data_IF_961198896606
#
_entry.id   IF_961198896606
#
_cell.length_a   1.000
_cell.length_b   1.000
_cell.length_c   1.000
_cell.angle_alpha   90.00
_cell.angle_beta   90.00
_cell.angle_gamma   90.00
#
_symmetry.space_group_name_H-M   'P 1'
#
loop_
_entity.id
_entity.type
_entity.pdbx_description
1 polymer ?
#
# COMPACT_ATOMS: atom_id res chain seq x y z
N UNK A 1 76.98 57.29 98.83
CA UNK A 1 76.58 58.87 99.40
C UNK A 1 76.38 59.48 97.96
N UNK A 2 75.96 60.58 98.07
CA UNK A 2 75.40 61.33 97.22
C UNK A 2 73.98 60.24 95.85
N UNK A 3 72.77 60.98 96.26
CA UNK A 3 71.62 61.79 96.36
C UNK A 3 72.17 62.21 94.78
N UNK A 4 70.29 61.81 93.96
CA UNK A 4 68.95 62.31 94.44
C UNK A 4 68.81 64.04 93.70
N UNK A 5 67.07 64.10 93.41
CA UNK A 5 66.11 63.18 92.83
C UNK A 5 65.73 64.45 91.94
N UNK A 6 64.56 64.49 91.79
CA UNK A 6 63.09 63.59 91.34
C UNK A 6 63.13 63.85 89.44
N UNK A 7 61.80 63.51 88.86
CA UNK A 7 60.18 64.23 89.19
C UNK A 7 59.48 64.15 87.76
N UNK A 8 57.52 64.18 87.99
CA UNK A 8 56.70 63.41 87.80
C UNK A 8 56.31 64.15 86.60
N UNK A 9 55.50 64.07 85.20
CA UNK A 9 54.17 64.48 84.83
C UNK A 9 54.77 65.44 83.77
N UNK A 10 53.45 65.49 83.27
CA UNK A 10 52.24 64.86 81.96
C UNK A 10 52.67 65.36 80.88
N UNK A 11 51.92 65.14 79.64
CA UNK A 11 51.46 65.42 78.71
C UNK A 11 50.60 64.32 78.18
N UNK A 12 49.03 64.22 77.41
CA UNK A 12 48.37 63.89 76.70
C UNK A 12 48.29 64.77 75.43
N UNK A 13 49.24 64.63 74.21
CA UNK A 13 49.34 65.07 72.80
C UNK A 13 47.90 65.32 72.54
N UNK A 14 47.19 66.51 71.78
CA UNK A 14 46.16 67.11 71.50
C UNK A 14 45.81 66.16 70.07
N UNK A 15 44.47 65.10 70.01
CA UNK A 15 44.11 64.58 68.92
C UNK A 15 44.31 65.78 67.81
N UNK A 16 44.80 64.97 66.52
CA UNK A 16 44.80 65.49 65.55
C UNK A 16 43.44 64.95 65.28
N UNK A 17 42.83 65.99 64.66
CA UNK A 17 41.38 65.60 64.12
C UNK A 17 41.52 64.66 62.58
N UNK A 18 40.42 63.13 63.12
CA UNK A 18 40.35 62.69 62.42
C UNK A 18 40.05 62.75 60.84
N UNK A 19 41.28 62.73 60.23
CA UNK A 19 40.73 62.44 58.50
C UNK A 19 39.89 61.65 58.04
N UNK A 20 38.84 62.05 57.60
CA UNK A 20 37.11 61.16 57.46
C UNK A 20 37.95 59.81 56.44
N UNK A 21 37.73 59.26 57.39
CA UNK A 21 38.16 57.81 56.46
C UNK A 21 37.17 57.64 55.61
N UNK A 22 38.46 57.55 54.23
CA UNK A 22 37.67 57.11 53.04
C UNK A 22 37.07 56.05 52.78
N UNK A 23 35.24 56.21 52.36
CA UNK A 23 34.39 55.27 52.25
C UNK A 23 35.07 53.57 51.85
N UNK A 24 35.02 52.65 52.54
CA UNK A 24 35.55 51.22 52.05
C UNK A 24 34.84 50.60 51.54
N UNK A 25 35.12 50.26 50.57
CA UNK A 25 35.28 49.49 49.50
C UNK A 25 33.79 48.89 49.55
N UNK A 26 32.99 48.85 48.71
CA UNK A 26 31.79 48.03 48.88
C UNK A 26 32.27 46.40 48.66
N UNK A 27 32.16 45.63 50.42
CA UNK A 27 32.38 44.67 50.33
C UNK A 27 31.79 43.52 49.34
N UNK A 28 32.37 42.67 48.34
CA UNK A 28 31.74 41.98 47.48
C UNK A 28 30.78 41.71 47.78
N UNK A 29 29.66 41.48 46.35
CA UNK A 29 28.05 40.53 46.94
C UNK A 29 28.59 39.52 46.45
N UNK A 30 28.97 38.34 47.52
CA UNK A 30 28.64 37.63 46.89
C UNK A 30 27.35 36.76 46.68
N UNK A 31 27.33 37.00 45.20
CA UNK A 31 26.53 36.16 44.55
C UNK A 31 26.63 34.49 44.93
N UNK A 32 25.25 34.21 45.68
CA UNK A 32 24.99 32.45 46.19
C UNK A 32 25.78 31.86 44.96
N UNK A 33 26.15 30.94 44.39
CA UNK A 33 26.28 30.34 43.42
C UNK A 33 24.91 29.78 43.09
N UNK A 34 23.99 29.59 41.76
CA UNK A 34 22.73 29.63 41.78
C UNK A 34 22.92 27.57 41.65
N UNK A 35 23.75 26.65 42.27
CA UNK A 35 23.49 25.55 42.11
C UNK A 35 22.40 24.97 41.91
N UNK A 36 20.86 25.47 42.70
CA UNK A 36 19.93 25.04 42.28
C UNK A 36 19.51 25.20 40.78
N UNK A 37 19.91 26.09 39.69
CA UNK A 37 19.34 26.00 38.73
C UNK A 37 20.07 25.50 37.32
N UNK A 38 21.54 25.09 38.10
CA UNK A 38 22.53 24.06 37.37
C UNK A 38 21.97 22.57 37.97
N UNK A 39 21.23 22.07 39.04
CA UNK A 39 21.02 20.74 39.15
C UNK A 39 19.31 20.92 38.58
N UNK A 40 18.98 21.81 38.48
CA UNK A 40 17.18 21.78 37.44
C UNK A 40 17.65 21.78 36.30
N UNK A 41 18.58 22.06 35.78
CA UNK A 41 19.25 22.10 34.52
C UNK A 41 19.80 20.34 34.02
N UNK A 42 20.44 19.95 34.87
CA UNK A 42 20.70 18.57 34.40
C UNK A 42 19.36 17.60 35.08
N UNK A 43 18.35 18.02 35.76
CA UNK A 43 17.27 17.14 35.39
C UNK A 43 16.10 17.58 34.87
N UNK A 44 16.00 18.44 33.90
CA UNK A 44 15.55 18.65 32.42
C UNK A 44 16.22 17.94 31.53
N UNK A 45 17.75 18.11 31.50
CA UNK A 45 18.24 17.47 30.32
C UNK A 45 18.30 15.42 30.68
N UNK A 46 18.28 15.18 32.10
CA UNK A 46 18.08 13.59 31.93
C UNK A 46 16.15 13.31 32.01
N UNK A 47 15.31 14.06 32.12
CA UNK A 47 14.03 13.84 31.92
C UNK A 47 13.83 13.80 30.40
N UNK A 48 14.50 15.06 29.63
CA UNK A 48 14.70 14.56 28.19
C UNK A 48 15.42 13.18 27.79
N UNK A 49 16.08 13.04 28.21
CA UNK A 49 16.89 11.28 27.87
C UNK A 49 16.10 10.43 27.87
N UNK A 50 15.61 10.54 29.23
CA UNK A 50 14.46 9.51 29.80
C UNK A 50 13.50 9.68 29.36
N UNK A 51 12.58 10.28 28.57
CA UNK A 51 11.78 10.65 27.73
C UNK A 51 12.03 10.05 26.31
N UNK A 52 13.13 10.26 25.77
CA UNK A 52 13.69 10.03 24.66
C UNK A 52 13.41 8.83 24.14
N UNK A 53 14.61 7.79 25.02
CA UNK A 53 14.56 6.77 25.31
C UNK A 53 13.49 5.52 25.16
N UNK A 54 12.52 6.66 26.20
CA UNK A 54 10.87 5.62 26.34
C UNK A 54 10.15 6.01 25.18
N UNK A 55 10.28 7.09 24.60
CA UNK A 55 9.58 6.98 22.79
C UNK A 55 9.76 6.15 21.80
N UNK A 56 11.43 6.19 21.69
CA UNK A 56 12.55 5.37 20.82
C UNK A 56 11.68 4.01 21.19
N UNK A 57 12.08 3.32 22.25
CA UNK A 57 11.23 2.10 22.53
C UNK A 57 9.74 1.53 22.05
N UNK A 58 9.03 2.77 22.30
CA UNK A 58 7.80 2.81 22.21
C UNK A 58 7.66 2.77 20.53
N UNK A 59 8.51 3.55 19.76
CA UNK A 59 8.12 3.03 18.65
C UNK A 59 9.27 2.04 17.69
N UNK A 60 10.02 1.58 18.28
CA UNK A 60 10.74 0.20 18.04
C UNK A 60 9.84 -1.35 18.23
N UNK A 61 9.22 -1.03 19.53
CA UNK A 61 7.60 -1.65 19.59
C UNK A 61 6.88 -2.05 18.83
N UNK A 62 6.63 -0.84 18.64
CA UNK A 62 5.42 -0.58 17.26
C UNK A 62 5.67 -1.30 16.16
N UNK A 63 7.07 -1.23 15.97
CA UNK A 63 7.73 -1.58 14.23
C UNK A 63 7.98 -3.22 14.38
N UNK A 64 8.08 -3.81 16.01
CA UNK A 64 8.45 -5.13 15.67
C UNK A 64 7.19 -5.50 15.47
N UNK A 65 6.43 -4.96 16.21
CA UNK A 65 4.14 -5.90 15.83
C UNK A 65 4.59 -5.89 14.53
N UNK A 66 4.74 -4.59 13.41
CA UNK A 66 4.15 -4.94 12.09
C UNK A 66 5.34 -5.98 11.29
N UNK A 67 6.75 -6.06 11.81
CA UNK A 67 7.61 -6.76 11.31
C UNK A 67 6.98 -8.52 11.56
N UNK A 68 5.94 -9.03 12.54
CA UNK A 68 5.94 -10.43 12.65
C UNK A 68 4.63 -10.36 11.63
N UNK A 69 4.06 -9.35 11.69
CA UNK A 69 3.02 -9.25 10.79
C UNK A 69 3.69 -9.33 9.48
N UNK A 70 4.19 -8.72 8.95
CA UNK A 70 4.53 -8.84 7.34
C UNK A 70 5.39 -10.43 7.29
N UNK A 71 6.25 -10.84 8.47
CA UNK A 71 7.02 -12.84 8.29
C UNK A 71 5.65 -13.45 8.41
N UNK A 72 4.51 -13.24 8.97
CA UNK A 72 3.50 -14.02 8.64
C UNK A 72 2.61 -13.92 7.29
N UNK A 73 2.81 -13.02 6.63
CA UNK A 73 2.15 -12.37 5.15
C UNK A 73 3.09 -13.50 4.32
N UNK A 74 4.24 -13.31 4.54
CA UNK A 74 5.58 -13.87 3.74
C UNK A 74 4.91 -15.64 4.09
N UNK A 75 5.47 -16.32 5.50
CA UNK A 75 5.37 -17.70 5.33
C UNK A 75 3.56 -17.96 4.86
N UNK A 76 2.19 -16.91 4.52
CA UNK A 76 1.40 -17.64 4.07
C UNK A 76 1.38 -17.28 2.70
N UNK A 77 2.84 -16.38 2.00
CA UNK A 77 2.74 -16.47 0.64
C UNK A 77 3.66 -17.55 0.46
N UNK A 78 4.59 -18.71 1.13
CA UNK A 78 5.05 -19.69 1.04
C UNK A 78 4.18 -20.53 0.91
N UNK A 79 3.22 -20.70 1.66
CA UNK A 79 2.48 -21.95 1.90
C UNK A 79 1.41 -21.86 0.65
N UNK A 80 0.95 -21.33 -0.60
CA UNK A 80 0.37 -21.30 -1.72
C UNK A 80 1.25 -22.27 -2.53
N UNK A 81 0.37 -23.30 -2.91
CA UNK A 81 1.47 -24.40 -3.71
C UNK A 81 1.00 -23.56 -5.16
N UNK A 82 2.63 -23.62 -6.16
CA UNK A 82 2.15 -23.44 -7.62
C UNK A 82 1.74 -24.12 -8.22
N UNK A 83 1.23 -23.51 -9.36
CA UNK A 83 -0.08 -24.50 -10.47
C UNK A 83 0.79 -25.57 -11.00
N UNK A 84 -0.06 -26.71 -11.03
CA UNK A 84 0.41 -28.14 -10.88
C UNK A 84 0.57 -28.00 -12.38
N UNK A 85 0.48 -29.22 -13.15
CA UNK A 85 0.66 -29.51 -14.26
C UNK A 85 -0.83 -29.99 -14.85
N UNK A 86 -1.42 -30.10 -14.34
CA UNK A 86 -2.58 -30.46 -14.18
C UNK A 86 -3.87 -29.48 -14.28
N UNK A 87 -3.72 -28.46 -13.23
CA UNK A 87 -3.58 -27.49 -13.13
C UNK A 87 -4.05 -26.25 -14.48
N UNK A 88 -2.94 -26.08 -14.34
CA UNK A 88 -2.04 -25.56 -16.09
C UNK A 88 -2.91 -26.17 -17.55
N UNK A 89 -2.98 -27.38 -17.15
CA UNK A 89 -4.11 -28.16 -18.34
C UNK A 89 -5.59 -28.00 -18.46
N UNK A 90 -5.92 -27.95 -17.21
CA UNK A 90 -7.34 -27.10 -17.11
C UNK A 90 -7.54 -25.79 -17.75
N UNK A 91 -6.31 -24.89 -17.14
CA UNK A 91 -6.66 -23.48 -17.71
C UNK A 91 -6.16 -23.30 -19.30
N UNK A 92 -6.03 -24.57 -19.68
CA UNK A 92 -5.75 -24.52 -21.51
C UNK A 92 -6.79 -25.37 -22.39
N UNK A 93 -7.58 -25.87 -21.57
CA UNK A 93 -9.06 -27.14 -22.49
C UNK A 93 -9.45 -25.90 -23.46
N UNK A 94 -10.15 -24.58 -22.83
CA UNK A 94 -10.86 -23.94 -23.63
C UNK A 94 -9.74 -23.27 -24.85
N UNK A 95 -10.23 -23.74 -26.07
CA UNK A 95 -9.94 -23.21 -27.18
C UNK A 95 -10.67 -21.72 -27.83
N UNK A 96 -9.35 -20.97 -28.51
CA UNK A 96 -9.98 -19.66 -29.05
C UNK A 96 -11.03 -19.54 -29.89
N UNK A 97 -11.31 -21.02 -30.37
CA UNK A 97 -12.91 -20.66 -31.27
C UNK A 97 -13.73 -20.67 -30.41
N UNK A 98 -13.87 -21.28 -29.60
CA UNK A 98 -15.24 -21.49 -27.98
C UNK A 98 -15.13 -20.11 -27.55
N UNK A 99 -14.35 -19.50 -27.68
CA UNK A 99 -14.13 -17.85 -27.04
C UNK A 99 -14.85 -16.94 -27.98
N UNK A 100 -14.39 -16.94 -29.36
CA UNK A 100 -15.45 -16.43 -30.33
C UNK A 100 -16.82 -17.11 -30.24
N UNK A 101 -17.03 -17.87 -30.02
CA UNK A 101 -18.46 -19.18 -30.30
C UNK A 101 -19.31 -17.99 -28.99
N UNK A 102 -18.46 -18.28 -27.79
CA UNK A 102 -19.49 -17.61 -26.51
C UNK A 102 -19.66 -15.85 -26.84
N UNK A 103 -18.48 -14.94 -27.46
CA UNK A 103 -18.56 -14.05 -27.61
C UNK A 103 -19.87 -13.76 -28.04
N UNK A 104 -19.74 -14.48 -29.46
CA UNK A 104 -21.19 -14.22 -30.35
C UNK A 104 -22.53 -14.53 -29.89
N UNK A 105 -22.44 -15.22 -28.98
CA UNK A 105 -23.52 -16.12 -28.10
C UNK A 105 -24.02 -14.85 -27.06
N UNK A 106 -23.36 -14.17 -26.48
CA UNK A 106 -23.17 -13.30 -24.97
C UNK A 106 -23.05 -12.10 -25.33
N UNK A 107 -22.39 -11.76 -26.18
CA UNK A 107 -21.83 -10.61 -26.49
C UNK A 107 -22.73 -9.51 -27.62
N UNK A 108 -22.59 -8.66 -27.70
CA UNK A 108 -23.03 -7.63 -28.97
C UNK A 108 -21.72 -6.88 -29.22
N UNK A 109 -21.94 -7.30 -31.20
CA UNK A 109 -20.91 -6.64 -31.85
C UNK A 109 -20.98 -7.03 -33.12
N UNK A 110 -19.71 -7.02 -34.16
CA UNK A 110 -18.75 -5.68 -33.51
C UNK A 110 -19.41 -4.97 -34.22
N UNK A 111 -18.90 -3.94 -33.49
CA UNK A 111 -19.05 -2.79 -34.25
C UNK A 111 -17.76 -2.10 -34.67
N UNK A 112 -18.13 -1.42 -35.83
CA UNK A 112 -16.60 -1.09 -37.08
C UNK A 112 -16.00 0.01 -36.41
N UNK A 113 -16.40 0.92 -35.40
CA UNK A 113 -15.59 2.02 -35.01
C UNK A 113 -16.11 2.67 -33.94
N UNK A 114 -15.17 3.19 -33.13
CA UNK A 114 -15.68 3.60 -31.41
C UNK A 114 -16.89 4.55 -31.87
N UNK A 115 -17.55 5.30 -32.64
CA UNK A 115 -18.69 6.02 -32.23
C UNK A 115 -19.65 4.94 -32.53
N UNK A 116 -19.77 3.70 -33.19
CA UNK A 116 -20.28 3.00 -33.10
C UNK A 116 -20.37 1.74 -31.80
N UNK A 117 -19.15 1.77 -31.27
CA UNK A 117 -18.98 0.77 -29.90
C UNK A 117 -20.04 2.18 -28.82
N UNK A 118 -19.83 3.56 -28.98
CA UNK A 118 -20.47 4.12 -27.75
C UNK A 118 -22.09 4.01 -28.20
N UNK A 119 -22.14 3.59 -29.14
CA UNK A 119 -23.79 3.90 -29.12
C UNK A 119 -24.52 2.28 -28.77
N UNK A 120 -23.34 1.67 -29.01
CA UNK A 120 -24.22 -0.38 -28.60
C UNK A 120 -23.92 0.15 -26.98
N UNK A 121 -22.76 0.24 -26.67
CA UNK A 121 -23.03 0.20 -25.03
C UNK A 121 -23.68 1.30 -24.40
N UNK A 122 -24.03 2.46 -25.03
CA UNK A 122 -25.41 3.06 -24.47
C UNK A 122 -26.76 2.20 -24.43
N UNK A 123 -27.02 1.97 -25.33
CA UNK A 123 -28.32 0.96 -25.85
C UNK A 123 -28.39 -0.21 -25.20
N UNK A 124 -27.27 -1.23 -24.90
CA UNK A 124 -27.05 -2.45 -23.83
C UNK A 124 -26.33 -1.93 -22.92
N UNK A 125 -26.39 -1.12 -22.22
CA UNK A 125 -25.82 -0.19 -20.94
C UNK A 125 -24.57 -0.82 -20.73
N UNK A 126 -23.51 -0.89 -21.73
CA UNK A 126 -22.61 -1.70 -21.71
C UNK A 126 -21.97 -0.77 -19.94
N UNK A 127 -21.20 -1.64 -18.89
CA UNK A 127 -20.66 -0.78 -17.89
C UNK A 127 -18.88 -0.93 -18.03
N UNK A 128 -18.56 0.68 -17.73
CA UNK A 128 -17.79 1.05 -17.55
C UNK A 128 -16.50 0.64 -16.51
N UNK A 129 -15.31 0.33 -16.60
CA UNK A 129 -14.45 -0.26 -15.92
C UNK A 129 -13.45 0.26 -15.52
N UNK A 130 -12.63 0.71 -14.67
CA UNK A 130 -11.76 1.91 -13.95
C UNK A 130 -10.80 0.94 -12.75
N UNK A 131 -10.03 1.10 -12.39
CA UNK A 131 -9.30 0.69 -10.97
C UNK A 131 -9.91 0.87 -10.06
N UNK A 132 -10.21 0.06 -9.14
CA UNK A 132 -10.41 -0.15 -7.94
C UNK A 132 -9.97 -1.11 -7.03
N UNK A 133 -10.55 -1.60 -5.95
CA UNK A 133 -10.49 -2.06 -4.50
C UNK A 133 -9.80 -3.61 -5.81
N UNK A 134 -11.25 -4.03 -6.46
CA UNK A 134 -11.08 -5.54 -6.87
C UNK A 134 -9.75 -5.93 -7.78
N UNK A 135 -9.21 -4.56 -8.89
CA UNK A 135 -8.79 -5.29 -9.96
C UNK A 135 -8.15 -3.95 -10.18
N UNK A 136 -6.78 -4.24 -11.19
CA UNK A 136 -6.37 -2.86 -11.74
C UNK A 136 -6.87 -2.79 -13.08
N UNK A 137 -7.44 -1.79 -14.19
CA UNK A 137 -7.41 -1.27 -15.06
C UNK A 137 -6.31 -0.83 -15.74
N UNK A 138 -5.56 -1.89 -16.83
CA UNK A 138 -4.35 -1.19 -17.51
C UNK A 138 -4.71 -0.18 -18.71
N UNK A 139 -4.25 1.21 -18.99
CA UNK A 139 -4.22 1.91 -20.12
C UNK A 139 -4.00 0.56 -21.11
N UNK A 140 -5.03 1.03 -22.65
CA UNK A 140 -4.99 0.21 -23.64
C UNK A 140 -5.08 1.08 -24.76
N UNK A 141 -4.70 1.55 -25.26
CA UNK A 141 -4.73 1.99 -26.91
C UNK A 141 -5.95 1.57 -27.79
N UNK A 142 -5.96 0.27 -27.94
CA UNK A 142 -7.13 -0.46 -28.64
C UNK A 142 -7.93 -1.37 -27.82
N UNK A 143 -8.21 -0.50 -26.43
CA UNK A 143 -9.43 -0.92 -25.67
C UNK A 143 -10.44 -0.06 -25.24
N UNK A 144 -11.56 0.03 -25.26
CA UNK A 144 -12.50 0.58 -25.06
C UNK A 144 -13.07 -0.06 -23.58
N UNK A 145 -12.31 0.85 -22.51
CA UNK A 145 -13.02 0.18 -20.79
C UNK A 145 -14.26 0.09 -20.96
N UNK A 146 -15.04 -0.85 -21.65
CA UNK A 146 -16.66 -0.86 -21.01
C UNK A 146 -16.55 -2.22 -21.58
N UNK A 147 -17.54 -2.83 -20.56
CA UNK A 147 -17.75 -4.28 -21.00
C UNK A 147 -18.88 -4.77 -20.72
N UNK A 148 -20.08 -5.79 -21.80
CA UNK A 148 -20.91 -6.28 -21.13
C UNK A 148 -21.30 -6.20 -19.37
N UNK A 149 -22.70 -6.00 -19.12
CA UNK A 149 -22.78 -5.74 -17.59
C UNK A 149 -22.67 -7.96 -17.20
N UNK A 150 -22.73 -8.54 -17.83
CA UNK A 150 -22.35 -10.17 -17.27
C UNK A 150 -20.92 -10.36 -17.44
N UNK A 151 -20.27 -9.85 -18.43
CA UNK A 151 -18.69 -9.54 -18.51
C UNK A 151 -18.31 -8.74 -17.48
N UNK A 152 -18.85 -7.46 -17.27
CA UNK A 152 -18.15 -6.77 -15.84
C UNK A 152 -18.70 -7.55 -14.56
N UNK A 153 -19.81 -8.24 -14.42
CA UNK A 153 -20.44 -9.23 -13.33
C UNK A 153 -19.23 -10.20 -12.90
N UNK A 154 -19.00 -10.74 -14.32
CA UNK A 154 -17.77 -11.95 -14.54
C UNK A 154 -16.61 -11.52 -13.43
N UNK A 155 -15.98 -10.24 -13.98
CA UNK A 155 -14.53 -9.94 -13.55
C UNK A 155 -14.84 -9.71 -12.17
N UNK A 156 -15.77 -8.98 -11.64
CA UNK A 156 -15.69 -8.88 -10.16
C UNK A 156 -15.68 -10.21 -9.34
N UNK A 157 -16.90 -11.29 -10.27
CA UNK A 157 -16.49 -12.67 -9.42
C UNK A 157 -15.34 -13.43 -9.53
N UNK A 158 -14.64 -13.08 -10.11
CA UNK A 158 -13.49 -13.53 -10.58
C UNK A 158 -12.14 -13.04 -9.32
N UNK A 159 -12.76 -11.76 -9.17
CA UNK A 159 -11.92 -10.89 -7.72
C UNK A 159 -12.28 -11.27 -6.57
N UNK A 160 -13.95 -11.50 -6.50
CA UNK A 160 -13.82 -12.14 -5.27
C UNK A 160 -13.26 -13.40 -4.80
N UNK A 161 -13.48 -14.53 -5.72
CA UNK A 161 -12.66 -15.77 -5.89
C UNK A 161 -11.36 -15.89 -5.59
N UNK A 162 -10.53 -14.77 -5.37
CA UNK A 162 -8.81 -14.69 -5.68
C UNK A 162 -8.73 -14.03 -4.34
N UNK A 163 -10.11 -13.52 -4.07
CA UNK A 163 -9.78 -12.55 -2.61
C UNK A 163 -9.89 -14.01 -1.39
N UNK A 164 -11.02 -14.53 -1.78
CA UNK A 164 -11.32 -15.89 -1.01
C UNK A 164 -9.93 -16.43 -0.94
N UNK A 165 -9.27 -16.74 -2.07
CA UNK A 165 -8.22 -18.10 -2.13
C UNK A 165 -7.19 -17.48 -1.47
N UNK A 166 -6.91 -16.35 -1.23
CA UNK A 166 -5.80 -15.19 -0.78
C UNK A 166 -5.76 -15.59 1.00
N UNK A 167 -7.50 -15.33 1.28
CA UNK A 167 -7.90 -14.90 2.41
C UNK A 167 -7.61 -16.66 3.25
N UNK A 168 -8.28 -17.43 2.79
CA UNK A 168 -8.23 -18.39 3.26
C UNK A 168 -6.75 -19.39 3.70
N UNK A 169 -5.70 -18.56 2.83
CA UNK A 169 -4.64 -18.87 3.86
C UNK A 169 -3.57 -17.47 4.50
N UNK A 170 -4.88 -16.85 4.69
CA UNK A 170 -3.93 -15.61 5.72
C UNK A 170 -3.28 -14.50 5.10
N UNK A 171 -3.51 -14.57 3.94
CA UNK A 171 -3.19 -13.06 3.28
C UNK A 171 -3.96 -12.33 3.37
N UNK A 172 -3.76 -10.46 3.25
CA UNK A 172 -4.62 -9.87 2.50
C UNK A 172 -4.90 -9.64 1.26
N UNK A 173 -5.81 -8.95 1.25
CA UNK A 173 -6.24 -9.07 -0.39
C UNK A 173 -5.28 -8.07 -1.13
N UNK A 174 -5.39 -8.62 -2.41
CA UNK A 174 -4.34 -8.66 -3.43
C UNK A 174 -5.18 -8.26 -4.62
N UNK A 175 -4.79 -7.20 -5.65
CA UNK A 175 -5.27 -7.16 -6.98
C UNK A 175 -4.51 -8.01 -8.01
N UNK A 176 -5.08 -8.32 -9.33
CA UNK A 176 -4.74 -8.56 -10.53
C UNK A 176 -4.97 -7.53 -11.19
N UNK A 177 -4.09 -7.55 -12.73
CA UNK A 177 -4.95 -6.34 -13.54
C UNK A 177 -4.78 -6.88 -14.77
N UNK A 178 -6.19 -6.18 -15.07
CA UNK A 178 -6.92 -6.24 -16.63
C UNK A 178 -6.13 -5.41 -17.67
N UNK A 179 -5.69 -6.28 -19.00
CA UNK A 179 -4.84 -5.61 -19.85
C UNK A 179 -5.57 -5.27 -21.09
N UNK A 180 -6.61 -5.90 -21.45
CA UNK A 180 -7.45 -5.58 -22.55
C UNK A 180 -8.89 -5.87 -22.53
N UNK A 181 -9.93 -5.28 -22.94
CA UNK A 181 -11.18 -5.42 -22.93
C UNK A 181 -11.96 -5.47 -24.47
N UNK A 182 -13.12 -5.00 -24.01
CA UNK A 182 -13.79 -4.61 -25.88
C UNK A 182 -12.91 -3.84 -27.21
N UNK A 183 -13.11 -4.28 -27.88
CA UNK A 183 -12.59 -3.61 -29.12
C UNK A 183 -13.36 -3.38 -29.99
N UNK A 184 -13.10 -2.38 -31.30
CA UNK A 184 -14.00 -2.38 -32.83
C UNK A 184 -13.20 -3.17 -33.36
N UNK A 185 -13.79 -3.37 -34.61
CA UNK A 185 -13.19 -3.57 -35.86
C UNK A 185 -12.21 -2.90 -36.20
N UNK A 186 -11.77 -1.46 -36.06
CA UNK A 186 -11.20 -0.57 -36.75
C UNK A 186 -9.61 -0.77 -35.49
N UNK A 187 -10.08 -0.53 -34.30
CA UNK A 187 -8.95 -1.23 -33.07
C UNK A 187 -8.39 -2.52 -33.68
N UNK A 188 -9.05 -3.69 -33.82
CA UNK A 188 -8.43 -4.92 -33.95
C UNK A 188 -8.06 -4.59 -34.81
N UNK A 189 -8.19 -4.07 -36.70
CA UNK A 189 -7.40 -4.19 -37.91
C UNK A 189 -6.28 -3.22 -37.19
N UNK A 190 -5.74 -1.94 -36.31
CA UNK A 190 -4.71 -1.61 -36.47
C UNK A 190 -3.89 -2.28 -35.14
N UNK A 191 -4.52 -2.75 -34.31
CA UNK A 191 -3.71 -4.07 -33.51
C UNK A 191 -2.83 -5.28 -34.38
N UNK A 192 -3.36 -5.59 -35.22
CA UNK A 192 -3.18 -6.34 -36.11
C UNK A 192 -1.74 -6.07 -36.85
N UNK A 193 -1.75 -4.82 -37.28
CA UNK A 193 -0.54 -4.50 -38.10
C UNK A 193 1.07 -4.47 -37.33
N UNK A 194 0.73 -4.41 -35.93
CA UNK A 194 1.94 -4.41 -35.05
C UNK A 194 1.95 -5.48 -33.94
N UNK A 195 0.98 -6.15 -33.97
CA UNK A 195 0.68 -7.47 -32.83
C UNK A 195 0.68 -8.80 -33.69
N UNK A 196 2.26 -9.76 -33.84
CA UNK A 196 1.88 -11.10 -34.30
C UNK A 196 0.81 -12.15 -33.54
N UNK A 197 0.62 -11.39 -32.50
CA UNK A 197 -0.61 -12.19 -31.76
C UNK A 197 -1.69 -12.00 -31.65
N UNK A 198 -2.11 -11.18 -32.52
CA UNK A 198 -3.19 -10.93 -32.54
C UNK A 198 -4.25 -11.32 -33.32
N UNK A 199 -5.36 -11.64 -33.07
CA UNK A 199 -6.33 -12.43 -34.19
C UNK A 199 -6.29 -12.09 -35.64
N UNK A 200 -6.17 -13.10 -36.78
CA UNK A 200 -6.24 -13.11 -37.76
C UNK A 200 -7.59 -12.80 -38.47
N UNK A 201 -8.37 -13.34 -37.74
CA UNK A 201 -10.10 -13.08 -38.48
C UNK A 201 -11.10 -12.49 -37.19
N UNK A 202 -12.10 -12.86 -36.79
CA UNK A 202 -12.79 -12.23 -35.93
C UNK A 202 -12.19 -12.51 -34.56
N UNK A 203 -11.97 -11.65 -33.72
CA UNK A 203 -11.77 -11.47 -31.95
C UNK A 203 -12.75 -11.64 -31.13
N UNK A 204 -12.67 -12.47 -30.60
CA UNK A 204 -13.92 -12.49 -29.18
C UNK A 204 -13.98 -11.29 -28.46
N UNK A 205 -12.54 -10.23 -28.89
CA UNK A 205 -12.89 -9.15 -28.06
C UNK A 205 -13.46 -8.05 -28.66
N UNK A 206 -14.22 -8.78 -30.15
CA UNK A 206 -15.16 -7.26 -30.31
C UNK A 206 -16.81 -7.29 -30.38
N UNK A 207 -16.47 -8.06 -28.99
CA UNK A 207 -18.10 -8.53 -28.63
C UNK A 207 -18.79 -8.04 -27.50
N UNK A 208 -17.67 -7.54 -26.43
CA UNK A 208 -18.02 -6.40 -25.51
C UNK A 208 -18.01 -7.71 -23.91
N UNK A 209 -18.03 -9.05 -24.79
CA UNK A 209 -17.62 -10.41 -23.09
C UNK A 209 -16.80 -10.69 -22.84
N UNK A 210 -15.80 -10.47 -23.38
CA UNK A 210 -14.18 -10.87 -23.54
C UNK A 210 -13.36 -10.07 -22.81
N UNK A 211 -12.06 -10.24 -22.35
CA UNK A 211 -11.08 -9.34 -21.47
C UNK A 211 -10.04 -10.41 -21.05
N UNK A 212 -8.87 -9.62 -21.03
CA UNK A 212 -7.19 -10.18 -20.78
C UNK A 212 -7.20 -9.80 -19.29
N UNK A 213 -6.63 -10.77 -18.56
CA UNK A 213 -6.53 -10.94 -17.48
C UNK A 213 -4.61 -11.26 -17.47
N UNK A 214 -4.20 -10.05 -16.89
CA UNK A 214 -2.21 -10.59 -16.79
C UNK A 214 -1.73 -10.92 -15.75
N UNK A 215 -0.77 -11.89 -15.75
CA UNK A 215 -0.27 -13.08 -15.19
C UNK A 215 1.21 -12.20 -14.67
N UNK A 216 1.44 -11.47 -15.84
CA UNK A 216 2.70 -10.63 -15.24
C UNK A 216 3.37 -10.84 -14.22
N UNK A 217 4.19 -10.88 -13.27
CA UNK A 217 4.33 -10.97 -11.74
C UNK A 217 4.47 -9.63 -11.36
N UNK A 218 4.95 -8.59 -12.55
CA UNK A 218 4.87 -6.88 -12.17
C UNK A 218 3.54 -6.11 -11.97
N UNK A 219 1.95 -7.11 -11.82
CA UNK A 219 0.95 -6.56 -12.48
C UNK A 219 0.35 -6.97 -11.04
N UNK A 220 0.76 -7.52 -10.11
CA UNK A 220 -0.42 -7.70 -8.74
C UNK A 220 -0.28 -6.54 -7.71
N UNK A 221 -1.02 -6.36 -7.09
CA UNK A 221 -0.54 -5.39 -6.13
C UNK A 221 -1.47 -5.05 -4.99
N UNK A 222 -1.13 -4.91 -3.88
CA UNK A 222 -2.20 -4.47 -2.82
C UNK A 222 -3.49 -3.99 -2.86
N UNK A 223 -4.55 -4.43 -2.42
CA UNK A 223 -5.82 -3.68 -2.65
C UNK A 223 -6.12 -2.64 -1.54
N UNK A 224 -5.60 -1.16 -1.61
CA UNK A 224 -5.56 -0.10 -0.12
C UNK A 224 -6.29 -0.07 0.28
N UNK A 225 -7.66 -0.10 -0.01
CA UNK A 225 -9.07 0.23 0.87
C UNK A 225 -9.39 -1.35 1.47
N UNK A 226 -8.75 -1.52 1.13
CA UNK A 226 -9.46 -3.17 1.89
C UNK A 226 -8.28 -3.80 2.69
N UNK A 227 -7.00 -3.26 2.80
CA UNK A 227 -6.03 -3.71 3.63
C UNK A 227 -6.10 -3.63 5.41
N UNK A 228 -5.64 -4.52 6.07
CA UNK A 228 -5.77 -4.51 7.54
C UNK A 228 -5.30 -3.25 8.04
N UNK A 229 -5.27 -2.34 9.49
CA UNK A 229 -5.16 -1.34 9.54
C UNK A 229 -3.34 -1.96 10.51
N UNK A 230 -2.82 -0.71 10.15
CA UNK A 230 -1.55 -0.70 11.06
C UNK A 230 -1.60 -1.07 12.46
N UNK A 231 -0.49 -1.35 12.86
CA UNK A 231 -0.76 -1.68 14.37
C UNK A 231 -1.14 -0.59 15.47
N UNK A 232 -1.61 -1.09 16.62
CA UNK A 232 -1.35 0.29 17.85
C UNK A 232 -0.18 0.79 18.10
N UNK A 233 -0.15 2.20 17.77
CA UNK A 233 1.09 2.48 18.36
C UNK A 233 1.38 2.53 20.24
N UNK A 234 2.33 1.96 20.37
CA UNK A 234 2.65 1.77 21.82
C UNK A 234 2.73 3.11 22.30
N UNK A 235 2.33 2.57 23.80
CA UNK A 235 1.23 4.03 24.54
C UNK A 235 2.87 4.69 25.38
N UNK A 236 4.28 4.26 25.08
CA UNK A 236 5.26 4.79 25.18
C UNK A 236 5.85 6.15 23.97
N UNK A 237 4.94 5.77 23.32
CA UNK A 237 4.97 6.90 22.78
C UNK A 237 4.06 8.40 22.44
N UNK A 238 3.98 9.50 22.75
CA UNK A 238 3.73 10.66 22.73
C UNK A 238 2.62 10.82 21.79
N UNK A 239 1.30 10.85 21.94
CA UNK A 239 0.24 11.45 21.30
C UNK A 239 0.44 12.16 19.87
N UNK A 240 1.16 13.27 20.22
CA UNK A 240 1.54 14.20 19.80
C UNK A 240 2.27 13.47 18.18
N UNK A 241 3.04 12.68 18.53
CA UNK A 241 3.67 11.82 17.63
C UNK A 241 2.91 10.60 16.73
N UNK A 242 2.14 9.83 17.39
CA UNK A 242 0.99 9.27 16.83
C UNK A 242 0.78 8.83 15.81
N UNK A 243 0.32 9.95 14.83
CA UNK A 243 -0.09 10.10 12.90
C UNK A 243 1.09 10.08 12.68
N UNK A 244 2.24 10.74 12.85
CA UNK A 244 3.29 10.31 11.83
C UNK A 244 3.98 9.18 12.05
N UNK A 245 3.85 8.49 13.16
CA UNK A 245 3.63 6.90 13.57
C UNK A 245 3.38 5.97 12.57
N UNK A 246 2.08 6.66 12.50
CA UNK A 246 0.66 6.20 11.73
C UNK A 246 1.53 6.28 10.16
N UNK A 247 1.03 7.35 9.89
CA UNK A 247 1.56 7.41 8.56
C UNK A 247 2.96 6.99 8.33
N UNK A 248 3.90 6.52 8.46
CA UNK A 248 4.67 5.61 8.27
C UNK A 248 4.55 4.33 8.41
N UNK A 249 4.09 3.56 9.78
CA UNK A 249 3.51 2.34 9.28
C UNK A 249 2.33 2.32 8.23
N UNK A 250 1.38 2.63 7.81
CA UNK A 250 0.97 2.50 6.52
C UNK A 250 1.38 2.30 5.43
N UNK A 251 2.84 3.35 4.87
CA UNK A 251 3.84 3.27 3.79
C UNK A 251 4.86 2.04 3.74
N UNK A 252 5.23 2.05 5.04
CA UNK A 252 5.87 0.46 5.29
C UNK A 252 5.22 -0.88 4.69
N UNK A 253 4.05 -0.76 5.81
CA UNK A 253 3.40 -1.78 5.47
C UNK A 253 2.86 -2.07 3.87
N UNK A 254 2.60 -1.06 3.02
CA UNK A 254 2.33 -1.00 1.48
C UNK A 254 3.49 -1.40 0.58
N UNK A 255 4.87 -1.01 0.85
CA UNK A 255 6.17 -1.46 0.46
C UNK A 255 6.35 -2.75 0.92
N UNK A 256 6.09 -3.20 2.07
CA UNK A 256 6.49 -4.35 2.08
C UNK A 256 5.63 -5.66 1.44
N UNK A 257 4.30 -5.27 1.39
CA UNK A 257 2.96 -5.92 1.16
C UNK A 257 3.71 -5.91 -1.18
N UNK A 258 3.68 -4.67 -1.55
CA UNK A 258 4.23 -4.39 -2.64
C UNK A 258 5.91 -5.38 -3.17
N UNK A 259 6.66 -5.47 -2.13
CA UNK A 259 7.78 -6.65 -2.53
C UNK A 259 7.56 -8.28 -2.12
N UNK A 260 5.99 -8.17 -1.44
CA UNK A 260 5.93 -9.65 -1.85
C UNK A 260 4.99 -10.02 -3.12
N UNK A 261 4.49 -9.11 -3.40
CA UNK A 261 3.98 -9.48 -4.31
C UNK A 261 4.91 -9.38 -5.94
N UNK A 262 6.15 -8.66 -5.84
CA UNK A 262 7.19 -8.81 -6.36
C UNK A 262 7.97 -10.65 -6.20
N UNK A 263 7.88 -10.85 -4.95
CA UNK A 263 9.05 -12.00 -4.84
C UNK A 263 8.01 -13.68 -4.29
N UNK A 264 6.49 -13.49 -4.89
CA UNK A 264 5.83 -14.26 -4.92
C UNK A 264 5.08 -14.12 -6.10
N UNK A 265 4.78 -13.68 -7.17
CA UNK A 265 3.90 -13.95 -8.17
C UNK A 265 3.82 -14.86 -8.50
N UNK A 266 4.11 -15.76 -8.34
CA UNK A 266 3.67 -17.07 -9.45
C UNK A 266 2.68 -18.04 -8.36
N UNK A 267 2.64 -17.52 -7.11
CA UNK A 267 2.07 -17.58 -5.82
C UNK A 267 0.20 -17.29 -5.75
N UNK A 268 0.57 -15.93 -6.41
CA UNK A 268 -0.51 -14.89 -6.21
C UNK A 268 -1.10 -15.24 -7.87
N UNK A 269 -0.22 -15.97 -8.58
CA UNK A 269 -0.57 -16.26 -10.40
C UNK A 269 -1.65 -17.63 -10.34
N UNK A 270 -1.29 -18.92 -9.37
CA UNK A 270 -1.56 -19.93 -8.81
C UNK A 270 -3.28 -19.57 -7.65
N UNK A 271 -3.06 -18.99 -7.07
CA UNK A 271 -4.78 -18.45 -6.62
C UNK A 271 -5.62 -17.90 -7.48
N UNK A 272 -5.22 -16.98 -8.30
CA UNK A 272 -5.99 -16.10 -9.37
C UNK A 272 -5.98 -17.82 -10.76
N UNK A 273 -5.07 -18.54 -10.82
CA UNK A 273 -5.50 -19.80 -11.87
C UNK A 273 -6.72 -21.01 -11.58
N UNK A 274 -6.79 -20.71 -9.96
CA UNK A 274 -7.25 -21.44 -9.19
C UNK A 274 -8.93 -21.05 -9.54
N UNK A 275 -9.01 -19.94 -9.43
CA UNK A 275 -10.46 -19.15 -9.58
C UNK A 275 -10.72 -19.12 -10.61
N UNK A 276 -10.04 -18.79 -11.59
CA UNK A 276 -10.59 -18.90 -13.21
C UNK A 276 -10.86 -20.25 -12.99
N UNK A 277 -10.39 -21.88 -13.39
CA UNK A 277 -10.79 -23.12 -12.49
C UNK A 277 -12.02 -23.28 -12.52
N UNK A 278 -12.18 -22.67 -11.07
CA UNK A 278 -13.52 -22.63 -10.11
C UNK A 278 -14.71 -21.95 -11.22
N UNK A 279 -14.36 -20.93 -11.53
CA UNK A 279 -15.53 -20.44 -12.89
C UNK A 279 -15.94 -20.96 -14.05
N UNK A 280 -15.18 -21.43 -14.13
CA UNK A 280 -14.95 -21.91 -15.54
C UNK A 280 -15.78 -23.67 -15.27
N UNK A 281 -15.49 -24.24 -14.02
CA UNK A 281 -16.08 -25.64 -13.71
C UNK A 281 -17.85 -24.97 -13.53
N UNK A 282 -18.02 -23.72 -12.86
CA UNK A 282 -19.49 -23.72 -13.17
C UNK A 282 -20.20 -23.28 -14.35
N UNK A 283 -19.03 -22.97 -15.17
CA UNK A 283 -20.11 -22.53 -16.41
C UNK A 283 -20.25 -21.25 -16.48
N UNK A 284 -19.63 -20.30 -15.65
CA UNK A 284 -19.50 -18.90 -15.53
C UNK A 284 -18.68 -18.12 -16.34
N UNK A 285 -17.55 -18.45 -16.78
CA UNK A 285 -16.82 -18.26 -18.11
C UNK A 285 -15.76 -19.07 -18.65
N UNK A 286 -15.37 -19.07 -19.92
CA UNK A 286 -14.50 -19.53 -20.15
C UNK A 286 -12.90 -19.09 -20.47
N UNK A 287 -12.09 -19.66 -20.26
CA UNK A 287 -10.28 -19.04 -19.79
C UNK A 287 -9.61 -20.09 -20.33
N UNK A 288 -8.75 -19.42 -21.38
CA UNK A 288 -7.43 -19.87 -21.77
C UNK A 288 -6.15 -19.21 -21.38
N UNK A 289 -5.38 -19.91 -20.95
CA UNK A 289 -3.96 -19.06 -20.58
C UNK A 289 -3.03 -19.57 -21.49
N UNK A 290 -2.84 -17.96 -22.31
CA UNK A 290 -1.80 -18.06 -23.63
C UNK A 290 -0.73 -18.32 -23.28
N UNK A 291 -0.09 -18.76 -24.91
CA UNK A 291 1.16 -19.17 -24.78
C UNK A 291 1.90 -18.39 -25.07
N UNK A 292 1.50 -17.29 -25.70
CA UNK A 292 2.46 -16.17 -26.87
C UNK A 292 2.65 -14.97 -25.88
N UNK A 293 1.54 -15.25 -25.11
CA UNK A 293 1.52 -13.55 -24.22
C UNK A 293 0.59 -14.04 -22.68
N UNK A 294 1.57 -13.36 -21.96
CA UNK A 294 1.35 -13.62 -20.73
C UNK A 294 -0.10 -12.80 -19.83
N UNK A 295 -0.90 -13.89 -20.51
CA UNK A 295 -2.54 -13.42 -20.03
C UNK A 295 -3.55 -14.74 -20.27
N UNK A 296 -4.39 -14.84 -19.20
CA UNK A 296 -5.51 -15.81 -19.14
C UNK A 296 -6.79 -14.48 -20.43
N UNK A 297 -6.91 -15.10 -21.08
CA UNK A 297 -7.61 -14.80 -22.12
C UNK A 297 -9.74 -15.60 -21.80
N UNK A 298 -10.13 -14.43 -21.11
CA UNK A 298 -11.52 -14.75 -20.22
C UNK A 298 -12.86 -14.80 -21.40
N UNK A 299 -14.04 -15.50 -21.55
CA UNK A 299 -14.57 -14.90 -22.18
C UNK A 299 -15.76 -15.39 -21.38
N UNK A 300 -17.36 -14.56 -21.25
CA UNK A 300 -18.86 -14.63 -20.37
C UNK A 300 -19.05 -16.18 -21.12
N UNK A 301 -19.44 -17.13 -20.40
CA UNK A 301 -20.38 -18.63 -20.81
C UNK A 301 -21.42 -18.41 -20.42
N UNK A 302 -22.13 -17.09 -19.27
CA UNK A 302 -23.64 -17.65 -19.78
C UNK A 302 -23.89 -16.30 -18.80
N UNK A 303 -24.99 -15.58 -19.17
CA UNK A 303 -25.59 -14.55 -18.47
C UNK A 303 -25.38 -14.02 -17.31
N UNK A 304 -25.30 -12.99 -16.31
CA UNK A 304 -24.78 -12.73 -14.78
C UNK A 304 -25.79 -11.59 -14.77
N UNK A 305 -26.26 -11.98 -13.42
CA UNK A 305 -26.97 -9.95 -13.11
C UNK A 305 -25.78 -9.63 -12.74
N UNK A 306 -25.43 -8.52 -12.89
CA UNK A 306 -24.88 -7.60 -12.18
C UNK A 306 -24.49 -7.01 -10.62
N UNK A 307 -23.87 -6.82 -10.18
CA UNK A 307 -23.83 -6.50 -8.16
C UNK A 307 -24.60 -4.86 -8.61
N UNK A 308 -25.68 -4.90 -7.46
CA UNK A 308 -26.16 -3.01 -7.21
C UNK A 308 -24.68 -2.65 -7.35
N UNK A 309 -24.71 -1.00 -7.79
CA UNK A 309 -23.39 -0.72 -7.35
C UNK A 309 -23.59 -0.10 -5.77
N UNK A 310 -22.58 -0.32 -5.15
CA UNK A 310 -22.75 0.36 -3.86
C UNK A 310 -22.91 1.92 -3.78
N UNK A 311 -24.03 2.13 -2.87
CA UNK A 311 -24.26 2.70 -2.37
C UNK A 311 -23.51 4.28 -1.93
#
# INVERSE_FOLDING_TARGET
MSASPPDVQPLIEPRPDSEPMAPLPPRPRYRKKRWWAVGLGLALVGAAIVFGVRTNRGIEATFAVQERYVAEVERAFESIPMLSDEEIALLRRSRNARHVELAETFGVGPPDTRAEADSLGDRYAFVTIETDSLYTVLPGEYSVPRLTPSAAASLDSIAVRFREKLDQRGLPPFRFAVSSVWRTGADQAALRGGNVNAAAGRSSHEYGTTYDITYNPTRYSPAPDALPPPPRVDDRVPGFLHEVVRERLVAEQRADLDRLAADYPSRLTAALGRALIELEDEGVLAVVRERRQPVYHVTVARRLVPRPAAE
#
